data_IF_386981651795
#
_entry.id   IF_386981651795
#
_cell.length_a   1.000
_cell.length_b   1.000
_cell.length_c   1.000
_cell.angle_alpha   90.00
_cell.angle_beta   90.00
_cell.angle_gamma   90.00
#
_symmetry.space_group_name_H-M   'P 1'
#
loop_
_entity.id
_entity.type
_entity.pdbx_description
1 polymer ?
#
# COMPACT_ATOMS: atom_id res chain seq x y z
N UNK A 1 16.58 -21.34 11.28
CA UNK A 1 16.36 -21.41 12.83
C UNK A 1 15.46 -19.74 12.84
N UNK A 2 14.05 -19.85 13.71
CA UNK A 2 13.12 -19.24 13.16
C UNK A 2 13.74 -17.76 14.66
N UNK A 3 13.79 -16.38 13.67
CA UNK A 3 14.53 -15.46 14.11
C UNK A 3 13.81 -15.39 15.87
N UNK A 4 15.24 -14.81 17.20
CA UNK A 4 14.53 -14.71 18.17
C UNK A 4 14.35 -13.77 18.49
N UNK A 5 13.07 -13.86 18.41
CA UNK A 5 12.71 -11.90 19.10
C UNK A 5 11.21 -12.12 20.02
N UNK A 6 10.92 -11.09 21.21
CA UNK A 6 9.80 -11.40 21.94
C UNK A 6 8.88 -10.61 21.07
N UNK A 7 8.97 -9.56 20.24
CA UNK A 7 8.26 -8.69 18.97
C UNK A 7 7.62 -9.60 18.60
N UNK A 8 5.95 -8.93 18.27
CA UNK A 8 5.39 -9.91 17.12
C UNK A 8 5.48 -9.10 15.50
N UNK A 9 5.91 -10.08 14.60
CA UNK A 9 6.29 -9.50 13.41
C UNK A 9 5.54 -11.02 12.47
N UNK A 10 5.38 -9.78 10.86
CA UNK A 10 5.23 -10.32 9.66
C UNK A 10 6.25 -10.67 9.22
N UNK A 11 6.68 -11.76 8.38
CA UNK A 11 7.29 -12.23 7.11
C UNK A 11 7.45 -13.46 6.95
N UNK A 12 8.26 -13.65 5.83
CA UNK A 12 8.73 -15.19 5.37
C UNK A 12 10.43 -15.29 5.33
N UNK A 13 10.81 -16.88 5.41
CA UNK A 13 12.14 -17.21 5.07
C UNK A 13 12.73 -17.31 3.70
N UNK A 14 11.87 -17.32 2.96
CA UNK A 14 12.23 -18.12 1.38
C UNK A 14 11.69 -17.08 0.19
N UNK A 15 11.29 -15.73 0.72
CA UNK A 15 10.93 -14.70 -0.17
C UNK A 15 9.25 -15.27 -0.83
N UNK A 16 8.44 -15.92 0.16
CA UNK A 16 7.35 -16.11 -0.53
C UNK A 16 6.43 -15.31 0.11
N UNK A 17 5.39 -15.17 -0.47
CA UNK A 17 3.95 -14.18 -0.26
C UNK A 17 4.01 -13.90 1.20
N UNK A 18 3.47 -13.30 2.08
CA UNK A 18 2.64 -12.58 2.54
C UNK A 18 2.53 -11.72 3.16
N UNK A 19 1.00 -11.03 3.78
CA UNK A 19 -0.13 -10.64 4.10
C UNK A 19 0.57 -9.77 5.41
N UNK A 20 0.05 -8.25 5.51
CA UNK A 20 -0.18 -7.30 6.59
C UNK A 20 -1.47 -6.29 6.59
N UNK A 21 -2.63 -6.74 7.31
CA UNK A 21 -3.45 -6.17 7.56
C UNK A 21 -2.75 -4.63 7.53
N UNK A 22 -3.84 -3.81 7.42
CA UNK A 22 -3.36 -2.43 8.25
C UNK A 22 -3.04 -2.14 9.10
N UNK A 23 -4.22 -2.07 10.01
CA UNK A 23 -4.36 -2.08 11.22
C UNK A 23 -3.64 -2.54 12.07
N UNK A 24 -2.47 -3.93 11.43
CA UNK A 24 -1.51 -4.76 12.39
C UNK A 24 -0.23 -4.12 12.17
N UNK A 25 -0.04 -2.99 12.64
CA UNK A 25 0.99 -1.74 12.70
C UNK A 25 1.67 -2.26 14.00
N UNK A 26 2.98 -1.94 14.07
CA UNK A 26 3.75 -2.27 15.24
C UNK A 26 4.04 -0.64 16.08
N UNK A 27 3.90 0.48 14.77
CA UNK A 27 4.10 1.63 15.75
C UNK A 27 2.49 2.56 14.69
N UNK A 28 2.20 3.88 15.35
CA UNK A 28 1.54 4.75 14.68
C UNK A 28 1.59 6.46 14.90
N UNK A 29 2.62 6.26 13.88
CA UNK A 29 3.32 8.16 14.33
C UNK A 29 2.44 8.92 13.51
N UNK A 30 2.07 9.76 14.37
CA UNK A 30 1.11 10.94 13.59
C UNK A 30 1.85 12.41 13.41
N UNK A 31 1.94 13.29 12.90
CA UNK A 31 2.45 14.66 12.35
C UNK A 31 1.79 15.98 12.97
N UNK A 32 2.10 17.10 13.03
CA UNK A 32 1.65 17.74 13.73
C UNK A 32 0.30 18.44 12.91
N UNK A 33 0.06 17.80 11.53
CA UNK A 33 -1.40 17.89 10.83
C UNK A 33 -2.42 16.84 10.62
N UNK A 34 -2.41 15.59 10.86
CA UNK A 34 -2.88 14.32 10.54
C UNK A 34 -2.06 13.72 11.51
N UNK A 35 -3.27 12.32 11.64
CA UNK A 35 -2.82 11.02 12.07
C UNK A 35 -3.27 9.94 11.05
N UNK A 36 -2.87 8.46 11.12
CA UNK A 36 -3.76 7.38 10.70
C UNK A 36 -4.75 7.16 11.75
N UNK A 37 -5.99 6.68 11.13
CA UNK A 37 -6.80 6.03 12.07
C UNK A 37 -7.66 4.85 11.91
N UNK A 38 -8.06 4.21 12.13
CA UNK A 38 -8.62 2.83 12.35
C UNK A 38 -10.32 3.31 12.12
N UNK A 39 -10.40 2.47 10.82
CA UNK A 39 -12.24 2.67 10.29
C UNK A 39 -12.47 1.31 10.83
N UNK A 40 -12.89 1.12 11.72
CA UNK A 40 -13.58 -0.38 11.85
C UNK A 40 -14.52 -1.22 10.79
N UNK A 41 -14.53 -2.45 10.28
CA UNK A 41 -15.57 -2.69 9.63
C UNK A 41 -15.87 -2.27 8.04
N UNK A 42 -14.59 -1.57 8.05
CA UNK A 42 -14.70 -0.77 6.37
C UNK A 42 -13.65 -2.09 5.90
N UNK A 43 -14.19 -2.36 4.55
CA UNK A 43 -13.28 -2.92 3.55
C UNK A 43 -13.78 -4.47 3.39
N UNK A 44 -12.48 -5.12 3.05
CA UNK A 44 -12.64 -6.51 2.90
C UNK A 44 -11.98 -7.47 4.48
N UNK A 45 -11.75 -6.67 5.22
CA UNK A 45 -10.71 -7.08 6.27
C UNK A 45 -11.90 -6.66 7.55
N UNK A 46 -10.76 -6.92 9.09
CA UNK A 46 -10.89 -6.41 9.92
C UNK A 46 -11.15 -4.69 9.98
N UNK A 47 -10.80 -4.27 9.27
CA UNK A 47 -10.82 -2.80 9.66
C UNK A 47 -9.63 -2.28 9.04
N UNK A 48 -9.76 -0.59 8.42
CA UNK A 48 -8.64 -0.07 7.12
C UNK A 48 -8.33 0.93 7.64
N UNK A 49 -6.91 1.23 7.75
CA UNK A 49 -6.28 2.79 8.31
C UNK A 49 -6.36 4.20 6.76
N UNK A 50 -7.49 4.95 7.42
CA UNK A 50 -7.42 6.06 6.79
C UNK A 50 -6.99 7.54 7.65
N UNK A 51 -6.86 8.86 6.68
CA UNK A 51 -6.46 9.78 7.85
C UNK A 51 -7.65 10.77 8.77
N UNK A 52 -7.02 11.23 9.37
CA UNK A 52 -7.84 12.15 10.09
C UNK A 52 -6.81 13.53 10.55
N UNK A 53 -7.70 15.22 10.18
CA UNK A 53 -8.76 15.22 9.45
C UNK A 53 -8.85 15.14 8.25
N UNK A 54 -9.54 14.44 7.29
CA UNK A 54 -9.81 14.33 5.95
C UNK A 54 -9.16 15.14 4.85
N UNK A 55 -9.32 16.52 5.61
CA UNK A 55 -9.39 18.07 4.86
C UNK A 55 -7.58 18.08 5.14
N UNK A 56 -6.79 17.44 5.69
CA UNK A 56 -5.16 17.87 6.17
C UNK A 56 -4.79 18.04 4.36
N UNK A 57 -3.84 18.88 4.37
CA UNK A 57 -2.98 19.34 3.28
C UNK A 57 -1.97 18.11 2.66
N UNK A 58 -1.67 18.08 1.79
CA UNK A 58 -1.27 17.16 1.32
C UNK A 58 0.29 16.99 2.01
N UNK A 59 1.22 16.13 2.57
CA UNK A 59 2.47 15.91 3.50
C UNK A 59 3.57 15.69 2.72
N UNK A 60 4.68 16.40 3.19
CA UNK A 60 5.99 15.64 2.39
C UNK A 60 6.42 14.70 3.15
N UNK A 61 6.83 13.23 2.43
CA UNK A 61 7.14 11.89 3.61
C UNK A 61 8.43 12.10 4.76
N UNK A 62 8.76 13.40 4.80
CA UNK A 62 9.60 13.64 5.83
C UNK A 62 9.01 13.99 7.20
N UNK A 63 7.48 14.07 7.02
CA UNK A 63 7.14 15.12 7.83
C UNK A 63 5.66 14.14 8.16
N UNK A 64 5.49 13.62 7.20
CA UNK A 64 3.93 13.11 7.14
C UNK A 64 3.35 11.72 8.34
N UNK A 65 2.31 11.55 8.37
CA UNK A 65 2.62 10.64 9.43
C UNK A 65 2.41 9.19 8.90
N UNK A 66 2.94 8.37 9.39
CA UNK A 66 2.97 7.01 9.11
C UNK A 66 2.63 6.21 9.90
N UNK A 67 2.42 4.74 9.35
CA UNK A 67 2.15 3.40 9.83
C UNK A 67 3.88 2.65 9.83
N UNK A 68 4.25 2.33 10.62
CA UNK A 68 5.13 1.02 10.58
C UNK A 68 4.83 -0.47 11.07
N UNK A 69 5.78 -1.13 10.33
CA UNK A 69 5.53 -2.80 10.55
C UNK A 69 6.31 -3.11 10.56
N UNK A 70 7.05 -3.53 11.61
CA UNK A 70 8.05 -5.07 12.10
C UNK A 70 7.53 -6.41 11.08
N UNK A 71 8.81 -6.33 10.28
CA UNK A 71 8.64 -7.22 8.99
C UNK A 71 10.20 -8.32 9.46
N UNK A 72 9.69 -9.50 9.00
CA UNK A 72 11.31 -10.16 8.66
C UNK A 72 11.20 -10.07 7.16
N UNK A 73 12.66 -10.03 6.30
CA UNK A 73 12.83 -9.84 5.16
C UNK A 73 13.97 -10.48 4.84
N UNK A 74 14.10 -11.52 3.96
CA UNK A 74 15.93 -12.33 2.96
C UNK A 74 16.49 -10.87 2.66
N UNK A 75 17.49 -11.11 2.64
CA UNK A 75 18.08 -10.14 1.73
C UNK A 75 17.79 -9.96 0.06
N UNK A 76 17.67 -9.61 -0.55
CA UNK A 76 16.97 -9.41 -1.96
C UNK A 76 16.90 -7.92 -2.99
N UNK A 77 17.79 -8.04 -4.18
CA UNK A 77 17.87 -6.84 -4.67
C UNK A 77 16.71 -6.50 -4.80
N UNK A 78 15.78 -6.99 -4.64
CA UNK A 78 14.46 -6.25 -5.25
C UNK A 78 13.08 -7.18 -3.84
N UNK A 79 12.23 -6.55 -2.80
CA UNK A 79 11.49 -6.67 -2.98
C UNK A 79 9.81 -6.34 -3.59
N UNK A 80 9.40 -6.73 -3.32
CA UNK A 80 7.90 -6.11 -4.50
C UNK A 80 6.82 -6.03 -3.14
N UNK A 81 6.79 -4.73 -3.06
CA UNK A 81 5.48 -4.66 -2.29
C UNK A 81 3.92 -4.48 -2.63
N UNK A 82 3.18 -4.72 -2.43
CA UNK A 82 1.34 -4.31 -3.09
C UNK A 82 0.49 -3.91 -2.24
N UNK A 83 0.29 -2.50 -2.30
CA UNK A 83 -0.58 -2.07 -0.88
C UNK A 83 -2.04 -1.94 -2.18
N UNK A 84 -2.86 -2.86 -1.05
CA UNK A 84 -4.08 -2.83 -1.22
C UNK A 84 -4.81 -1.45 -0.54
N UNK A 85 -5.53 -0.27 -1.27
CA UNK A 85 -6.37 0.57 -1.39
C UNK A 85 -7.69 0.86 -1.43
N UNK A 86 -8.81 1.32 -1.01
CA UNK A 86 -10.23 1.66 -0.95
C UNK A 86 -10.05 2.14 -2.80
N UNK A 87 -10.66 1.70 -3.62
CA UNK A 87 -10.77 2.40 -4.63
C UNK A 87 -11.26 3.84 -4.83
N UNK A 88 -10.48 4.46 -3.97
CA UNK A 88 -11.13 6.54 -3.90
C UNK A 88 -11.21 6.75 -5.45
N UNK A 89 -11.68 8.16 -5.38
CA UNK A 89 -11.44 8.69 -7.03
C UNK A 89 -10.49 10.10 -6.50
N UNK A 90 -10.05 10.72 -7.34
CA UNK A 90 -9.08 11.49 -7.35
C UNK A 90 -9.95 12.89 -7.03
N UNK A 91 -10.42 13.44 -6.30
CA UNK A 91 -11.24 14.55 -5.84
C UNK A 91 -10.23 16.25 -6.04
N UNK A 92 -9.18 15.69 -6.50
CA UNK A 92 -8.32 16.91 -6.49
C UNK A 92 -6.91 16.90 -7.50
N UNK A 93 -7.72 16.89 -8.82
CA UNK A 93 -6.49 16.25 -9.37
C UNK A 93 -5.14 17.35 -9.98
N UNK A 94 -4.93 18.28 -9.48
CA UNK A 94 -4.21 19.38 -9.53
C UNK A 94 -2.89 18.75 -8.02
N UNK A 95 -3.01 17.95 -7.30
CA UNK A 95 -1.81 17.24 -6.70
C UNK A 95 -2.13 15.55 -6.85
N UNK A 96 -2.94 14.99 -7.50
CA UNK A 96 -3.09 13.93 -7.83
C UNK A 96 -3.53 13.18 -5.99
N UNK A 97 -3.37 11.32 -6.48
CA UNK A 97 -3.35 10.74 -5.32
C UNK A 97 -2.28 10.55 -4.54
N UNK A 98 -2.16 10.18 -3.65
CA UNK A 98 -0.34 9.86 -3.69
C UNK A 98 -0.21 9.11 -2.26
N UNK A 99 0.75 8.49 -1.87
CA UNK A 99 0.59 7.34 -0.85
C UNK A 99 2.93 7.30 -0.69
N UNK A 100 3.37 6.71 0.29
CA UNK A 100 4.51 6.46 -0.22
C UNK A 100 4.61 5.48 1.16
N UNK A 101 5.66 4.35 0.24
CA UNK A 101 6.22 3.08 1.29
C UNK A 101 8.11 3.23 1.41
N UNK A 102 8.55 2.81 2.63
CA UNK A 102 10.14 2.92 2.65
C UNK A 102 10.25 1.16 3.34
N UNK A 103 11.14 1.16 3.52
CA UNK A 103 12.11 0.61 4.30
C UNK A 103 13.09 1.04 5.20
N UNK A 104 13.09 0.81 6.22
CA UNK A 104 14.73 1.71 7.33
C UNK A 104 14.66 2.69 7.27
N UNK A 105 15.44 3.31 6.95
CA UNK A 105 15.90 4.66 6.70
C UNK A 105 16.13 4.90 5.59
N UNK A 106 15.72 4.19 4.47
CA UNK A 106 15.92 4.18 2.87
C UNK A 106 14.78 5.38 2.73
N UNK A 107 15.14 6.14 1.30
CA UNK A 107 13.99 7.32 0.85
C UNK A 107 12.88 6.69 0.79
N UNK A 108 12.14 7.24 1.22
CA UNK A 108 10.43 7.01 0.71
C UNK A 108 10.33 7.02 -0.46
N UNK A 109 9.44 5.73 -1.67
CA UNK A 109 9.14 5.30 -3.19
C UNK A 109 7.13 6.66 -2.66
N UNK A 110 7.10 7.36 -3.06
CA UNK A 110 5.73 8.26 -3.47
C UNK A 110 5.14 7.22 -4.93
N UNK A 111 4.08 6.72 -4.67
CA UNK A 111 3.47 6.04 -5.31
C UNK A 111 1.80 7.22 -5.46
N UNK A 112 1.91 7.42 -6.75
CA UNK A 112 0.44 7.82 -7.31
C UNK A 112 -0.94 7.10 -7.48
N UNK A 113 -1.73 6.78 -6.20
CA UNK A 113 -2.78 6.02 -6.50
C UNK A 113 -3.75 5.77 -7.38
N UNK A 114 -4.00 6.50 -8.39
CA UNK A 114 -4.20 6.38 -9.55
C UNK A 114 -4.15 5.31 -10.64
N UNK A 115 -2.98 4.96 -10.16
CA UNK A 115 -2.05 3.91 -10.84
C UNK A 115 -3.60 2.11 -10.87
N UNK A 116 -4.03 2.05 -11.71
CA UNK A 116 -4.72 1.15 -11.94
C UNK A 116 -6.12 1.66 -11.46
N UNK A 117 -6.94 3.11 -11.91
CA UNK A 117 -7.94 3.27 -11.72
C UNK A 117 -8.72 2.91 -12.87
N UNK A 118 -10.00 2.78 -12.71
CA UNK A 118 -10.77 2.69 -13.90
C UNK A 118 -11.54 3.73 -14.12
N UNK A 119 -10.81 4.30 -15.75
CA UNK A 119 -11.61 5.64 -15.91
C UNK A 119 -12.97 5.28 -16.61
N UNK A 120 -13.95 5.39 -15.86
CA UNK A 120 -15.21 4.36 -16.57
C UNK A 120 -15.55 5.84 -17.67
N UNK A 121 -15.50 7.13 -17.16
CA UNK A 121 -15.87 9.02 -18.13
C UNK A 121 -14.94 9.02 -19.15
N UNK A 122 -13.64 8.30 -19.31
CA UNK A 122 -12.96 8.83 -20.04
C UNK A 122 -11.99 10.15 -20.00
N UNK A 123 -11.51 10.40 -18.88
CA UNK A 123 -11.20 11.62 -18.00
C UNK A 123 -9.91 12.34 -18.27
N UNK A 124 -9.27 10.56 -18.57
CA UNK A 124 -7.48 10.88 -18.81
C UNK A 124 -7.34 10.31 -20.48
N UNK A 125 -8.00 10.53 -21.03
CA UNK A 125 -8.46 10.19 -22.37
C UNK A 125 -6.97 11.22 -23.00
N UNK A 126 -6.32 11.23 -23.82
CA UNK A 126 -5.03 12.41 -24.73
C UNK A 126 -5.62 13.41 -25.14
N UNK A 127 -7.05 13.16 -25.79
CA UNK A 127 -7.44 14.60 -26.14
C UNK A 127 -8.02 15.17 -25.36
N UNK A 128 -8.67 14.76 -24.08
CA UNK A 128 -8.54 15.74 -22.68
C UNK A 128 -7.30 16.05 -21.78
N UNK A 129 -6.89 15.31 -21.82
CA UNK A 129 -5.23 15.87 -21.39
C UNK A 129 -4.61 16.62 -21.85
N UNK A 130 -4.83 16.85 -23.42
CA UNK A 130 -4.28 17.90 -24.00
C UNK A 130 -5.20 19.58 -24.16
N UNK A 131 -6.21 19.04 -23.46
CA UNK A 131 -6.78 20.71 -22.91
C UNK A 131 -7.06 20.75 -21.64
N UNK A 132 -6.49 20.02 -20.91
CA UNK A 132 -6.55 20.45 -19.40
C UNK A 132 -4.94 20.69 -19.14
N UNK A 133 -4.57 21.76 -18.10
CA UNK A 133 -3.73 22.09 -17.57
C UNK A 133 -3.34 21.90 -16.41
N UNK A 134 -4.23 21.03 -15.52
CA UNK A 134 -4.36 20.40 -14.15
C UNK A 134 -3.98 18.77 -14.40
N UNK A 135 -5.09 18.09 -15.32
CA UNK A 135 -4.67 16.33 -15.28
C UNK A 135 -3.49 16.37 -15.47
N UNK A 136 -2.84 15.20 -14.51
CA UNK A 136 -1.89 14.53 -15.56
C UNK A 136 -2.34 13.01 -15.67
N UNK A 137 -1.88 12.16 -17.03
CA UNK A 137 -1.71 10.84 -17.28
C UNK A 137 -1.80 10.12 -16.44
N UNK A 138 -2.80 8.88 -16.01
CA UNK A 138 -2.98 7.98 -14.89
C UNK A 138 -1.28 7.53 -15.28
N UNK A 139 -0.74 7.07 -13.87
CA UNK A 139 0.37 6.17 -13.94
C UNK A 139 0.26 4.80 -14.42
N UNK A 140 1.47 4.01 -15.27
CA UNK A 140 1.02 2.93 -15.97
C UNK A 140 1.74 2.54 -15.06
N UNK A 141 1.14 0.91 -14.75
CA UNK A 141 1.54 -0.27 -14.06
C UNK A 141 2.42 -1.14 -14.76
N UNK A 142 3.93 -1.38 -14.54
CA UNK A 142 4.67 -1.69 -14.85
C UNK A 142 4.94 -2.80 -14.64
N UNK A 143 4.08 -4.02 -13.86
CA UNK A 143 3.91 -5.29 -13.51
C UNK A 143 2.30 -5.85 -13.68
N UNK A 144 2.73 -7.14 -14.84
CA UNK A 144 1.11 -7.78 -14.63
C UNK A 144 0.64 -8.40 -13.25
N UNK A 145 0.89 -8.28 -12.06
CA UNK A 145 0.55 -8.89 -10.50
C UNK A 145 -0.55 -9.87 -10.67
N UNK A 146 -0.76 -10.86 -10.30
CA UNK A 146 -1.79 -11.59 -10.24
C UNK A 146 -3.23 -11.02 -9.91
N UNK A 147 -2.89 -10.13 -8.55
CA UNK A 147 -3.82 -9.91 -7.28
C UNK A 147 -4.16 -8.39 -7.99
N UNK A 148 -3.88 -7.98 -9.50
CA UNK A 148 -4.79 -6.53 -10.08
C UNK A 148 -5.43 -7.07 -11.19
N UNK A 149 -5.73 -8.68 -11.22
CA UNK A 149 -6.53 -8.91 -12.24
C UNK A 149 -6.90 -8.26 -13.57
N UNK A 150 -5.91 -8.04 -14.12
CA UNK A 150 -5.69 -7.62 -15.50
C UNK A 150 -6.09 -8.52 -16.41
N UNK A 151 -7.25 -8.01 -17.34
CA UNK A 151 -7.40 -8.58 -18.62
C UNK A 151 -8.41 -10.13 -18.33
N UNK A 152 -8.69 -10.31 -16.79
CA UNK A 152 -9.45 -11.36 -16.34
C UNK A 152 -11.04 -10.38 -16.78
N UNK A 153 -12.13 -11.62 -17.19
CA UNK A 153 -13.38 -11.00 -17.13
C UNK A 153 -13.71 -10.45 -15.33
N UNK A 154 -14.55 -9.66 -15.74
CA UNK A 154 -15.33 -9.07 -14.41
C UNK A 154 -14.23 -8.58 -12.73
N UNK A 155 -12.73 -8.47 -13.35
CA UNK A 155 -11.65 -7.91 -12.05
C UNK A 155 -11.03 -6.42 -12.82
N UNK A 156 -11.40 -5.87 -11.32
CA UNK A 156 -10.86 -4.62 -11.58
C UNK A 156 -10.95 -3.65 -10.16
N UNK A 157 -10.63 -2.77 -10.38
CA UNK A 157 -10.66 -1.70 -8.50
C UNK A 157 -11.90 -1.38 -8.63
N UNK A 158 -12.98 -1.36 -8.68
CA UNK A 158 -14.11 -1.46 -8.89
C UNK A 158 -14.93 -2.44 -9.00
N UNK A 159 -14.51 -3.56 -9.04
CA UNK A 159 -15.13 -4.97 -9.04
C UNK A 159 -14.60 -5.90 -7.91
N UNK A 160 -13.40 -5.22 -7.76
CA UNK A 160 -12.83 -6.30 -6.70
C UNK A 160 -12.88 -5.39 -5.04
N UNK A 161 -13.05 -4.20 -5.18
CA UNK A 161 -13.22 -3.43 -4.20
C UNK A 161 -12.24 -3.10 -3.63
N UNK A 162 -11.07 -2.48 -4.66
CA UNK A 162 -9.51 -2.69 -4.10
C UNK A 162 -9.15 -2.23 -5.16
N UNK A 163 -8.16 -1.38 -4.92
CA UNK A 163 -7.36 -0.52 -5.90
C UNK A 163 -5.87 -1.08 -5.39
N UNK A 164 -4.80 -2.30 -6.61
CA UNK A 164 -3.61 -2.33 -6.18
C UNK A 164 -2.30 -1.36 -6.29
N UNK A 165 -1.61 -1.24 -5.74
CA UNK A 165 -0.26 0.10 -6.05
C UNK A 165 0.79 -0.90 -5.51
N UNK A 166 1.80 -1.50 -6.59
CA UNK A 166 2.96 -1.97 -6.66
C UNK A 166 4.12 -1.41 -6.48
N UNK A 167 5.21 -1.46 -5.87
CA UNK A 167 6.53 -0.54 -5.31
C UNK A 167 7.70 -1.75 -5.70
N UNK A 168 8.58 -1.36 -6.01
CA UNK A 168 10.17 -2.35 -6.15
C UNK A 168 10.81 -1.48 -4.41
N UNK A 169 10.93 -2.13 -3.16
CA UNK A 169 11.99 -1.92 -2.38
C UNK A 169 13.37 -2.54 -2.35
N UNK A 170 14.24 -1.84 -2.28
CA UNK A 170 15.65 -2.66 -1.93
C UNK A 170 16.07 -3.11 -0.35
N UNK A 171 16.13 -4.27 -0.35
CA UNK A 171 16.44 -4.68 0.84
C UNK A 171 17.91 -5.34 0.89
N UNK A 172 18.62 -4.69 1.57
CA UNK A 172 20.21 -5.04 1.56
C UNK A 172 20.60 -6.24 2.44
N UNK A 173 20.19 -6.51 3.41
CA UNK A 173 20.18 -7.54 4.41
C UNK A 173 19.29 -8.63 4.50
N UNK A 174 19.42 -9.79 4.82
CA UNK A 174 18.42 -10.49 5.75
C UNK A 174 17.97 -10.21 7.48
N UNK A 175 16.91 -10.32 7.80
CA UNK A 175 16.67 -9.85 9.25
C UNK A 175 15.56 -9.22 9.34
N UNK A 176 15.21 -8.42 10.36
CA UNK A 176 14.09 -7.80 10.73
C UNK A 176 14.61 -6.35 10.40
N UNK A 177 13.26 -5.83 9.53
CA UNK A 177 13.16 -4.55 9.07
C UNK A 177 11.96 -3.74 9.62
N UNK A 178 11.90 -2.30 9.34
CA UNK A 178 10.89 -1.49 9.77
C UNK A 178 9.91 -1.47 8.14
N UNK A 179 8.99 -1.80 7.85
CA UNK A 179 8.29 -1.32 6.77
C UNK A 179 7.01 -0.42 6.74
N UNK A 180 7.66 1.13 6.55
CA UNK A 180 6.80 2.20 7.02
C UNK A 180 5.96 2.62 5.35
N UNK A 181 4.81 2.99 6.24
CA UNK A 181 3.53 3.54 4.95
C UNK A 181 3.17 4.88 5.50
N UNK A 182 3.54 6.02 4.77
CA UNK A 182 3.55 7.35 4.79
C UNK A 182 2.07 8.09 3.79
N UNK A 183 1.47 8.65 4.99
CA UNK A 183 0.13 9.11 4.12
C UNK A 183 0.56 10.58 3.49
N UNK A 184 0.64 10.79 2.08
CA UNK A 184 0.89 11.54 1.61
C UNK A 184 -0.24 13.14 1.05
N UNK A 185 -1.41 11.87 0.73
CA UNK A 185 -2.68 12.96 0.26
C UNK A 185 -3.82 12.24 0.92
N UNK A 186 -4.83 12.68 1.84
CA UNK A 186 -6.07 12.44 2.80
C UNK A 186 -6.61 11.28 2.33
N UNK A 187 -7.27 11.12 0.76
CA UNK A 187 -8.04 10.47 0.41
C UNK A 187 -7.89 9.16 0.64
N UNK A 188 -6.44 8.07 0.21
CA UNK A 188 -6.16 7.12 0.28
C UNK A 188 -6.47 6.31 1.88
N UNK A 189 -7.05 5.58 1.20
CA UNK A 189 -7.60 4.21 2.51
C UNK A 189 -6.86 2.76 2.52
N UNK A 190 -6.37 2.42 2.99
CA UNK A 190 -5.08 1.33 3.13
C UNK A 190 -5.82 0.41 3.61
N UNK A 191 -5.79 -0.83 3.16
CA UNK A 191 -6.68 -2.24 3.96
C UNK A 191 -5.97 -2.95 3.94
N UNK A 192 -4.83 -3.17 2.99
CA UNK A 192 -3.80 -4.62 3.47
C UNK A 192 -2.78 -4.30 2.45
N UNK A 193 -1.50 -4.81 2.95
CA UNK A 193 0.31 -4.63 2.31
C UNK A 193 0.08 -6.54 1.94
N UNK A 194 0.33 -6.79 1.06
CA UNK A 194 1.10 -7.67 0.34
C UNK A 194 2.51 -7.63 -0.29
N UNK A 195 3.48 -8.79 0.55
CA UNK A 195 4.51 -8.35 0.24
C UNK A 195 5.35 -9.76 -0.37
N UNK A 196 6.09 -9.70 -1.61
CA UNK A 196 5.94 -10.37 -2.70
C UNK A 196 5.24 -11.68 -3.10
N UNK A 197 4.37 -10.54 -3.89
CA UNK A 197 2.96 -11.41 -4.88
C UNK A 197 3.48 -12.66 -5.34
N UNK A 198 2.78 -14.12 -5.34
CA UNK A 198 2.80 -15.34 -5.94
C UNK A 198 1.60 -14.68 -7.25
N UNK A 199 2.24 -14.82 -8.52
CA UNK A 199 1.71 -14.65 -9.46
C UNK A 199 1.05 -16.48 -9.93
N UNK A 200 1.78 -17.22 -9.50
CA UNK A 200 1.45 -18.94 -9.39
C UNK A 200 0.11 -19.48 -9.09
N UNK A 201 -0.51 -18.80 -7.84
CA UNK A 201 -1.01 -19.27 -6.84
C UNK A 201 -1.61 -18.07 -6.02
N UNK A 202 -2.24 -17.22 -7.28
CA UNK A 202 -2.81 -16.05 -7.11
C UNK A 202 -4.19 -16.54 -6.25
N UNK A 203 -4.56 -15.75 -5.21
CA UNK A 203 -5.96 -15.41 -4.35
C UNK A 203 -6.37 -14.03 -4.31
N UNK A 204 -7.78 -14.30 -4.07
CA UNK A 204 -8.32 -13.03 -4.30
C UNK A 204 -8.27 -11.76 -3.18
N UNK A 205 -7.90 -12.44 -1.93
CA UNK A 205 -7.86 -11.42 -1.15
C UNK A 205 -5.83 -11.35 -0.65
N UNK A 206 -5.32 -12.37 -1.49
CA UNK A 206 -3.62 -12.19 -1.14
C UNK A 206 -3.32 -13.64 -0.47
N UNK A 207 -2.41 -13.99 0.30
CA UNK A 207 -2.08 -14.83 1.25
C UNK A 207 -2.48 -14.23 2.81
N UNK A 208 -3.20 -15.11 3.79
CA UNK A 208 -3.73 -14.89 4.81
C UNK A 208 -2.57 -14.58 5.78
N UNK A 209 -3.15 -13.17 6.52
CA UNK A 209 -2.01 -12.52 7.29
C UNK A 209 -1.89 -13.27 8.63
N UNK A 210 -0.20 -13.31 8.96
CA UNK A 210 0.36 -14.32 10.26
C UNK A 210 0.63 -13.48 11.11
N UNK A 211 0.65 -12.75 11.97
CA UNK A 211 1.02 -12.32 13.05
C UNK A 211 2.01 -13.57 13.82
N UNK A 212 3.43 -13.47 13.52
CA UNK A 212 4.05 -14.47 14.44
C UNK A 212 4.46 -13.96 15.72
N UNK A 213 4.65 -14.25 16.77
CA UNK A 213 4.92 -14.30 18.32
C UNK A 213 3.75 -13.55 19.25
N UNK A 214 2.69 -13.65 18.36
CA UNK A 214 1.67 -12.56 18.73
C UNK A 214 0.98 -12.68 20.53
N UNK A 215 1.86 -14.21 21.11
CA UNK A 215 1.18 -14.04 22.16
C UNK A 215 2.37 -14.01 23.68
N UNK A 216 3.61 -13.55 23.05
CA UNK A 216 4.82 -13.36 23.51
C UNK A 216 5.14 -12.40 24.43
N UNK A 217 3.91 -11.25 24.50
CA UNK A 217 3.76 -10.06 25.40
C UNK A 217 3.80 -10.20 26.90
#
# INVERSE_FOLDING_TARGET
>A
PLPDTKDGFYGNFNEAEFSIPAPGFSSNISSAQAKWILLPDLGRSAGNMGIQPVTASSADPSNAPRLEYKVYLPASEKTTVMLGVLPTQDVNPARGLRIAVSVDGEEPKVIDARKGLVDTFGEYTPANLALSKVLKPLPRSEKDHALVGRRTPRRSDVFDNLRWLDVELDVKTTGFHTLKVFMIDPEVVLETIVVNPDNKHASYFGAPPILHNADKK
#
